data_IF_262696574920
#
_entry.id   IF_262696574920
#
_cell.length_a   1.000
_cell.length_b   1.000
_cell.length_c   1.000
_cell.angle_alpha   90.00
_cell.angle_beta   90.00
_cell.angle_gamma   90.00
#
_symmetry.space_group_name_H-M   'P 1'
#
loop_
_entity.id
_entity.type
_entity.pdbx_description
1 polymer ?
#
# COMPACT_ATOMS: atom_id res chain seq x y z
N UNK A 1 -0.80 17.37 1.20
CA UNK A 1 -1.36 16.63 2.69
C UNK A 1 -0.52 15.83 2.47
N UNK A 2 0.10 15.18 3.80
CA UNK A 2 0.94 14.24 4.21
C UNK A 2 0.70 13.02 3.99
N UNK A 3 1.53 11.92 3.19
CA UNK A 3 1.31 10.57 3.85
C UNK A 3 1.98 10.12 4.71
N UNK A 4 2.08 8.86 5.34
CA UNK A 4 2.85 8.65 6.71
C UNK A 4 2.99 7.12 6.47
N UNK A 5 3.77 6.50 6.45
CA UNK A 5 4.20 4.89 6.61
C UNK A 5 3.04 4.02 7.59
N UNK A 6 1.75 3.55 7.27
CA UNK A 6 1.43 2.69 8.48
C UNK A 6 2.22 1.88 9.28
N UNK A 7 2.23 2.05 10.66
CA UNK A 7 2.91 1.04 11.41
C UNK A 7 2.76 -0.43 11.35
N UNK A 8 4.08 -1.11 10.91
CA UNK A 8 3.67 -2.62 11.00
C UNK A 8 3.50 -2.78 9.66
N UNK A 9 3.55 -2.05 8.63
CA UNK A 9 3.61 -1.95 6.80
C UNK A 9 3.78 -1.06 6.30
N UNK A 10 5.49 -1.06 7.20
CA UNK A 10 6.41 0.44 6.37
C UNK A 10 6.75 -0.34 5.12
N UNK A 11 6.81 0.50 4.03
CA UNK A 11 6.83 0.01 2.48
C UNK A 11 6.29 -0.67 1.94
N UNK A 12 4.90 -0.60 2.38
CA UNK A 12 3.45 -1.52 1.56
C UNK A 12 2.39 -0.23 1.92
N UNK A 13 2.17 0.34 3.03
CA UNK A 13 0.92 1.11 2.61
C UNK A 13 1.46 2.45 3.37
N UNK A 14 0.77 3.48 2.57
CA UNK A 14 0.71 5.40 3.67
C UNK A 14 -0.43 5.64 3.81
N UNK A 15 -0.52 6.27 4.82
CA UNK A 15 -2.12 7.17 5.01
C UNK A 15 -1.73 8.40 5.53
N UNK A 16 -2.89 9.20 4.73
CA UNK A 16 -2.72 10.54 5.35
C UNK A 16 -3.78 10.62 6.24
N UNK A 17 -4.06 11.94 7.29
CA UNK A 17 -4.80 12.09 7.95
C UNK A 17 -6.41 12.18 8.22
N UNK A 18 -7.09 12.48 6.39
CA UNK A 18 -8.17 12.03 6.57
C UNK A 18 -8.88 10.64 6.17
N UNK A 19 -7.72 9.66 6.54
CA UNK A 19 -7.70 8.49 6.55
C UNK A 19 -7.90 7.67 4.89
N UNK A 20 -7.47 8.46 3.93
CA UNK A 20 -7.16 7.76 2.70
C UNK A 20 -5.59 7.15 2.60
N UNK A 21 -5.73 5.81 1.93
CA UNK A 21 -4.54 4.58 1.91
C UNK A 21 -4.13 4.66 0.60
N UNK A 22 -3.02 4.50 0.85
CA UNK A 22 -2.00 3.98 -0.26
C UNK A 22 -1.59 3.13 -0.58
N UNK A 23 -1.48 2.28 -1.42
CA UNK A 23 -0.43 0.64 -1.91
C UNK A 23 0.72 1.64 -2.64
N UNK A 24 2.28 1.19 -2.17
CA UNK A 24 3.28 1.35 -2.53
C UNK A 24 3.69 0.80 -3.62
N UNK A 25 4.20 0.60 -5.04
CA UNK A 25 4.34 -0.53 -5.70
C UNK A 25 6.12 -1.30 -5.21
N UNK A 26 5.53 -2.64 -5.20
CA UNK A 26 6.07 -3.66 -5.03
C UNK A 26 6.39 -4.78 -6.21
N UNK A 27 7.12 -5.48 -6.03
CA UNK A 27 6.82 -7.00 -6.79
C UNK A 27 7.00 -8.26 -5.63
N UNK A 28 6.21 -8.65 -5.59
CA UNK A 28 6.25 -10.36 -4.30
C UNK A 28 6.21 -11.27 -5.37
N UNK A 29 6.60 -12.23 -4.73
CA UNK A 29 6.97 -13.55 -5.20
C UNK A 29 5.71 -14.31 -4.31
N UNK A 30 5.06 -15.35 -5.20
CA UNK A 30 3.94 -15.69 -4.71
C UNK A 30 4.56 -17.13 -4.67
N UNK A 31 3.51 -18.21 -3.98
CA UNK A 31 3.84 -19.42 -3.96
C UNK A 31 4.18 -19.99 -4.90
N UNK A 32 3.50 -19.98 -6.10
CA UNK A 32 3.83 -20.76 -7.05
C UNK A 32 4.99 -20.39 -8.11
N UNK A 33 6.19 -19.52 -7.50
CA UNK A 33 7.04 -18.67 -7.99
C UNK A 33 7.00 -17.59 -8.92
N UNK A 34 5.19 -17.31 -9.34
CA UNK A 34 5.41 -16.14 -9.79
C UNK A 34 5.29 -14.85 -9.50
N UNK A 35 5.54 -13.63 -9.96
CA UNK A 35 5.76 -12.56 -9.47
C UNK A 35 4.41 -11.75 -10.00
N UNK A 36 4.17 -11.23 -8.34
CA UNK A 36 2.97 -10.14 -8.96
C UNK A 36 3.79 -8.84 -8.12
N UNK A 37 3.87 -8.03 -9.38
CA UNK A 37 3.81 -6.18 -9.45
C UNK A 37 2.46 -5.72 -8.74
N UNK A 38 2.87 -5.35 -7.99
CA UNK A 38 1.75 -4.09 -7.49
C UNK A 38 1.72 -2.25 -8.08
N UNK A 39 0.89 -1.98 -8.49
CA UNK A 39 1.10 -0.60 -8.77
C UNK A 39 0.58 0.44 -7.67
N UNK A 40 0.90 1.54 -7.87
CA UNK A 40 0.38 2.64 -6.68
C UNK A 40 -1.51 2.53 -7.06
N UNK A 41 -2.11 2.31 -5.95
CA UNK A 41 -3.14 2.33 -5.98
C UNK A 41 -4.10 3.13 -4.69
N UNK A 42 -5.10 4.18 -4.69
CA UNK A 42 -5.35 4.94 -3.85
C UNK A 42 -6.89 3.57 -3.57
N UNK A 43 -6.98 3.56 -2.08
CA UNK A 43 -8.22 3.32 -1.62
C UNK A 43 -8.19 4.21 -0.35
N UNK A 44 -10.12 4.54 -0.89
CA UNK A 44 -10.81 4.96 0.54
C UNK A 44 -11.07 4.27 1.54
N UNK A 45 -11.03 4.67 2.93
CA UNK A 45 -12.00 4.09 3.63
C UNK A 45 -13.29 4.40 3.18
N UNK A 46 -14.19 3.66 3.34
CA UNK A 46 -15.32 4.56 3.53
C UNK A 46 -15.89 4.05 4.85
N UNK A 47 -16.28 4.96 5.32
CA UNK A 47 -16.95 5.14 6.80
C UNK A 47 -18.18 4.44 6.89
#
# INVERSE_FOLDING_TARGET
MKFLPVVGWEGIYQVNECGDVISLPRVILRRDGTKQRFKWRTAKTIS
#
